data_IF_823376447938
#
_entry.id   IF_823376447938
#
_cell.length_a   1.000
_cell.length_b   1.000
_cell.length_c   1.000
_cell.angle_alpha   90.00
_cell.angle_beta   90.00
_cell.angle_gamma   90.00
#
_symmetry.space_group_name_H-M   'P 1'
#
loop_
_entity.id
_entity.type
_entity.pdbx_description
1 polymer ?
#
# COMPACT_ATOMS: atom_id res chain seq x y z
N UNK A 1 -11.14 4.53 13.91
CA UNK A 1 -10.78 4.88 12.58
C UNK A 1 -12.16 4.13 11.50
N UNK A 2 -12.61 4.79 11.13
CA UNK A 2 -13.26 4.06 9.91
C UNK A 2 -12.75 2.66 9.08
N UNK A 3 -13.05 1.91 9.41
CA UNK A 3 -13.55 0.55 8.46
C UNK A 3 -12.56 0.75 7.23
N UNK A 4 -11.74 0.82 6.28
CA UNK A 4 -11.50 1.29 4.83
C UNK A 4 -11.64 -0.24 4.41
N UNK A 5 -12.74 -0.71 3.40
CA UNK A 5 -12.74 -1.73 2.76
C UNK A 5 -12.33 -1.30 1.01
N UNK A 6 -12.54 -0.02 0.55
CA UNK A 6 -11.56 0.35 -0.47
C UNK A 6 -10.74 0.74 -0.85
N UNK A 7 -9.31 1.33 -1.60
CA UNK A 7 -8.50 2.01 -1.76
C UNK A 7 -8.57 1.74 -3.55
N UNK A 8 -7.60 3.30 -3.74
CA UNK A 8 -7.43 3.42 -5.34
C UNK A 8 -5.88 3.61 -5.29
N UNK A 9 -5.42 3.44 -5.74
CA UNK A 9 -3.81 4.26 -6.31
C UNK A 9 -3.54 5.24 -7.47
N UNK A 10 -3.63 6.19 -7.26
CA UNK A 10 -3.47 7.17 -8.34
C UNK A 10 -3.74 8.83 -7.98
N UNK A 11 -3.19 9.71 -8.95
CA UNK A 11 -3.16 10.99 -8.61
C UNK A 11 -4.53 11.43 -8.97
N UNK A 12 -5.61 10.72 -8.89
CA UNK A 12 -7.03 11.37 -8.95
C UNK A 12 -7.20 11.73 -7.22
N UNK A 13 -7.89 12.93 -7.12
CA UNK A 13 -8.06 13.45 -5.50
C UNK A 13 -9.22 13.49 -5.78
N UNK A 14 -9.58 14.16 -6.29
CA UNK A 14 -11.42 13.58 -6.72
C UNK A 14 -12.24 13.83 -8.02
N UNK A 15 -13.02 13.05 -8.02
CA UNK A 15 -13.69 12.30 -9.56
C UNK A 15 -14.15 13.54 -10.18
N UNK A 16 -14.25 13.98 -11.95
CA UNK A 16 -15.53 14.54 -11.91
C UNK A 16 -16.72 14.37 -11.43
N UNK A 17 -17.67 15.57 -11.37
CA UNK A 17 -19.23 15.67 -11.17
C UNK A 17 -19.71 16.20 -11.45
N UNK A 18 -21.09 16.33 -11.72
CA UNK A 18 -22.24 17.09 -12.52
C UNK A 18 -21.68 18.49 -12.28
N UNK A 19 -21.35 19.00 -11.48
CA UNK A 19 -20.62 19.94 -10.76
C UNK A 19 -19.25 20.79 -11.27
N UNK A 20 -18.44 19.90 -11.79
CA UNK A 20 -16.83 19.60 -11.71
C UNK A 20 -17.04 18.57 -13.03
N UNK A 21 -16.31 19.56 -14.38
CA UNK A 21 -16.17 18.88 -15.51
C UNK A 21 -14.97 18.14 -15.71
N UNK A 22 -14.11 18.19 -14.89
CA UNK A 22 -12.69 18.00 -14.77
C UNK A 22 -12.32 17.32 -13.11
N UNK A 23 -11.84 16.00 -12.83
CA UNK A 23 -11.53 15.78 -11.86
C UNK A 23 -10.26 16.55 -11.16
N UNK A 24 -10.16 16.64 -9.95
CA UNK A 24 -8.62 17.11 -9.10
C UNK A 24 -8.08 16.41 -9.00
N UNK A 25 -6.42 16.60 -9.71
CA UNK A 25 -5.45 15.81 -9.86
C UNK A 25 -4.69 16.40 -8.57
N UNK A 26 -4.20 15.37 -7.53
CA UNK A 26 -2.97 15.49 -6.73
C UNK A 26 -1.67 14.59 -6.91
N UNK A 27 -0.53 14.36 -6.23
CA UNK A 27 0.44 13.52 -6.22
C UNK A 27 -0.30 12.01 -6.14
N UNK A 28 0.64 11.19 -6.93
CA UNK A 28 0.81 9.76 -6.94
C UNK A 28 0.53 9.25 -5.07
N UNK A 29 -0.78 8.62 -4.80
CA UNK A 29 -0.88 8.03 -3.85
C UNK A 29 -1.36 6.78 -3.72
N UNK A 30 -1.81 6.31 -2.22
CA UNK A 30 -2.58 5.31 -1.96
C UNK A 30 -3.45 6.19 -1.40
N UNK A 31 -4.77 5.99 -1.86
CA UNK A 31 -5.90 6.65 -1.66
C UNK A 31 -7.38 6.29 -1.07
N UNK A 32 -7.89 6.44 -0.02
CA UNK A 32 -9.11 6.19 0.01
C UNK A 32 -10.41 6.77 0.29
N UNK A 33 -11.58 6.52 -0.18
CA UNK A 33 -13.05 7.29 -0.46
C UNK A 33 -13.13 7.77 1.29
N UNK A 34 -13.61 9.06 0.87
CA UNK A 34 -14.42 9.89 2.18
C UNK A 34 -15.19 10.68 1.42
N UNK A 35 -16.15 11.16 2.17
CA UNK A 35 -17.81 11.96 1.98
C UNK A 35 -18.21 10.81 0.57
N UNK A 36 -19.15 11.25 0.52
CA UNK A 36 -20.27 11.01 -0.73
C UNK A 36 -20.73 11.14 -1.72
N UNK A 37 -20.94 10.42 -2.60
CA UNK A 37 -22.08 11.22 -3.89
C UNK A 37 -21.03 12.14 -4.46
N UNK A 38 -21.79 13.29 -5.16
CA UNK A 38 -20.92 14.42 -5.13
C UNK A 38 -19.68 15.15 -4.53
N UNK A 39 -19.41 14.84 -3.32
CA UNK A 39 -18.64 15.10 -2.32
C UNK A 39 -17.38 14.31 -2.48
N UNK A 40 -17.57 12.75 -2.96
CA UNK A 40 -16.85 11.93 -2.44
C UNK A 40 -15.30 12.68 -3.12
N UNK A 41 -14.48 12.20 -2.68
CA UNK A 41 -12.98 12.82 -2.24
C UNK A 41 -12.41 11.63 -1.90
N UNK A 42 -11.17 11.40 -2.69
CA UNK A 42 -9.74 10.41 -2.10
C UNK A 42 -8.95 10.89 -2.21
N UNK A 43 -8.95 11.12 -0.46
CA UNK A 43 -7.65 11.66 0.50
C UNK A 43 -6.87 10.58 0.39
N UNK A 44 -5.16 11.31 0.43
CA UNK A 44 -4.16 10.01 0.64
C UNK A 44 -3.81 9.15 2.28
N UNK A 45 -3.53 8.57 1.72
CA UNK A 45 -2.87 7.83 3.20
C UNK A 45 -1.94 7.45 3.32
N UNK A 46 -0.90 7.32 2.00
CA UNK A 46 0.28 6.72 1.70
C UNK A 46 0.69 7.40 0.37
N UNK A 47 1.80 8.18 0.20
CA UNK A 47 2.36 8.52 -1.17
C UNK A 47 3.21 7.73 -1.63
N UNK A 48 3.37 7.64 -2.91
CA UNK A 48 4.18 7.03 -3.91
C UNK A 48 5.10 8.03 -4.65
N UNK A 49 6.33 8.17 -4.23
CA UNK A 49 7.31 9.15 -4.40
C UNK A 49 8.22 8.82 -5.44
N UNK A 50 7.84 9.30 -6.77
CA UNK A 50 9.13 8.85 -7.74
C UNK A 50 10.81 8.63 -7.34
N UNK A 51 11.40 8.05 -7.49
CA UNK A 51 12.40 7.95 -7.07
C UNK A 51 13.24 8.97 -7.96
N UNK A 52 14.09 9.65 -7.02
CA UNK A 52 14.80 10.76 -7.52
C UNK A 52 16.09 9.85 -8.14
N UNK A 53 16.30 10.77 -9.70
CA UNK A 53 17.28 10.11 -10.17
C UNK A 53 18.25 10.00 -9.13
N UNK A 54 19.66 9.80 -9.75
CA UNK A 54 20.24 8.47 -9.18
C UNK A 54 21.57 9.82 -9.19
N UNK A 55 21.70 10.38 -7.87
CA UNK A 55 22.48 11.78 -7.69
C UNK A 55 22.40 13.09 -6.61
N UNK A 56 21.34 12.42 -5.22
CA UNK A 56 20.84 13.05 -4.58
C UNK A 56 21.70 11.82 -3.59
N UNK A 57 22.90 11.98 -2.17
CA UNK A 57 23.10 10.87 -1.23
C UNK A 57 22.14 10.92 -0.39
N UNK A 58 21.65 9.26 0.39
CA UNK A 58 22.59 8.11 0.47
C UNK A 58 21.89 7.38 0.63
N UNK A 59 22.51 5.98 -0.05
CA UNK A 59 22.04 4.49 0.23
C UNK A 59 23.42 4.15 1.67
N UNK A 60 22.35 4.20 2.72
CA UNK A 60 23.30 3.45 3.94
C UNK A 60 23.52 2.28 3.50
N UNK A 61 25.15 2.21 3.53
CA UNK A 61 25.86 1.12 3.29
C UNK A 61 25.47 -0.44 3.94
N UNK A 62 25.45 -1.27 2.90
CA UNK A 62 25.27 -2.60 3.34
C UNK A 62 24.60 -3.88 2.27
N UNK A 63 24.28 -3.50 1.10
CA UNK A 63 23.66 -4.07 0.26
C UNK A 63 23.88 -3.31 -1.15
N UNK A 64 24.68 -3.44 -1.84
CA UNK A 64 24.46 -3.07 -3.60
C UNK A 64 23.21 -3.02 -4.38
N UNK A 65 22.34 -3.02 -3.83
CA UNK A 65 20.68 -3.45 -4.47
C UNK A 65 20.44 -2.22 -4.38
N UNK A 66 19.62 -2.18 -5.86
CA UNK A 66 18.78 -0.73 -5.94
C UNK A 66 17.58 -0.73 -5.41
N UNK A 67 17.00 0.56 -4.35
CA UNK A 67 15.94 0.64 -3.76
C UNK A 67 14.66 -0.05 -4.74
N UNK A 68 13.78 -0.74 -3.68
CA UNK A 68 12.73 -1.40 -4.57
C UNK A 68 11.84 0.16 -4.20
N UNK A 69 10.60 -0.24 -4.54
CA UNK A 69 9.59 0.46 -4.37
C UNK A 69 9.70 0.95 -3.08
N UNK A 70 8.73 2.18 -2.66
CA UNK A 70 8.68 2.84 -1.00
C UNK A 70 7.61 3.51 -0.73
N UNK A 71 6.99 3.70 -0.09
CA UNK A 71 5.34 4.00 0.52
C UNK A 71 5.89 5.49 1.49
N UNK A 72 5.14 6.07 1.47
CA UNK A 72 5.55 6.99 2.52
C UNK A 72 4.16 7.80 3.59
N UNK A 73 4.77 8.60 4.71
CA UNK A 73 3.74 9.30 5.27
C UNK A 73 3.25 10.67 4.55
N UNK A 74 3.90 10.95 4.07
CA UNK A 74 4.29 12.21 3.52
C UNK A 74 4.64 12.65 2.22
N UNK A 75 3.98 13.72 1.49
CA UNK A 75 4.21 14.00 -0.32
C UNK A 75 5.81 14.41 -0.46
N UNK A 76 6.88 14.72 0.70
CA UNK A 76 7.73 14.82 0.29
C UNK A 76 8.95 13.77 0.31
N UNK A 77 8.24 12.29 0.97
CA UNK A 77 9.13 11.29 1.01
C UNK A 77 10.26 11.47 1.83
N UNK A 78 9.77 12.05 2.99
CA UNK A 78 10.57 11.96 4.23
C UNK A 78 10.43 10.83 5.38
N UNK A 79 9.64 10.47 5.05
CA UNK A 79 8.84 9.83 6.44
C UNK A 79 8.97 8.00 6.05
N UNK A 80 9.25 7.26 5.61
CA UNK A 80 8.98 5.95 5.07
C UNK A 80 8.01 5.04 5.99
N UNK A 81 7.16 4.93 4.92
CA UNK A 81 5.84 3.97 5.78
C UNK A 81 6.02 2.33 5.65
N UNK A 82 6.77 1.95 4.66
CA UNK A 82 7.51 0.49 4.25
C UNK A 82 7.94 0.62 2.68
N UNK A 83 8.64 -0.26 2.33
CA UNK A 83 10.01 -0.15 1.32
C UNK A 83 9.40 -1.84 0.71
N UNK A 84 9.68 -2.48 -0.30
CA UNK A 84 9.87 -3.50 -1.36
C UNK A 84 11.98 -3.54 -1.33
N UNK A 85 11.86 -4.74 -0.66
CA UNK A 85 13.66 -5.17 -1.21
C UNK A 85 13.22 -5.22 -2.81
N UNK A 86 14.30 -5.27 -3.46
CA UNK A 86 14.41 -6.13 -4.81
C UNK A 86 13.80 -7.43 -4.84
N UNK A 87 13.70 -8.09 -6.38
CA UNK A 87 13.03 -9.10 -6.13
C UNK A 87 13.98 -10.31 -6.01
N UNK A 88 14.02 -11.08 -5.15
CA UNK A 88 14.65 -12.88 -5.32
C UNK A 88 13.98 -13.91 -5.23
N UNK A 89 14.76 -14.41 -6.70
CA UNK A 89 14.31 -15.53 -6.96
C UNK A 89 14.36 -16.79 -6.17
N UNK A 90 13.33 -17.39 -5.40
CA UNK A 90 13.22 -18.42 -4.53
C UNK A 90 12.47 -19.65 -4.64
N UNK A 91 12.87 -20.81 -5.38
CA UNK A 91 12.13 -21.64 -5.90
C UNK A 91 11.60 -21.33 -7.29
N UNK A 92 12.08 -20.99 -7.79
CA UNK A 92 11.31 -20.17 -9.58
C UNK A 92 10.30 -19.57 -9.11
N UNK A 93 10.33 -19.33 -8.04
CA UNK A 93 9.00 -17.87 -7.47
C UNK A 93 9.83 -16.45 -7.06
N UNK A 94 9.21 -15.29 -7.73
CA UNK A 94 9.88 -13.79 -7.53
C UNK A 94 9.48 -13.49 -6.22
N UNK A 95 9.88 -13.18 -5.04
CA UNK A 95 9.89 -12.98 -3.47
C UNK A 95 10.46 -11.45 -3.49
N UNK A 96 9.96 -10.71 -2.76
CA UNK A 96 9.78 -9.20 -2.45
C UNK A 96 9.88 -9.34 -0.57
N UNK A 97 10.69 -9.20 -0.15
CA UNK A 97 10.76 -8.73 1.10
C UNK A 97 10.33 -7.13 1.70
N UNK A 98 9.08 -7.41 2.37
CA UNK A 98 8.84 -5.99 3.12
C UNK A 98 9.28 -5.54 4.26
N UNK A 99 9.61 -4.33 4.19
CA UNK A 99 10.35 -3.98 5.28
C UNK A 99 9.60 -2.07 6.13
N UNK A 100 9.46 -2.29 7.04
CA UNK A 100 8.36 -1.31 7.67
C UNK A 100 9.68 0.16 7.23
N UNK A 101 8.82 1.01 8.24
CA UNK A 101 9.90 2.41 7.78
C UNK A 101 10.77 2.30 8.93
N UNK A 102 11.66 1.60 9.66
CA UNK A 102 12.48 1.36 10.45
C UNK A 102 13.53 0.42 9.72
N UNK A 103 13.39 -0.01 8.53
CA UNK A 103 14.03 -1.23 7.39
C UNK A 103 13.64 -2.55 8.06
N UNK A 104 13.07 -3.30 9.17
CA UNK A 104 12.71 -4.36 9.80
C UNK A 104 12.01 -4.93 8.99
N UNK A 105 11.91 -6.59 8.92
CA UNK A 105 11.25 -7.50 7.94
C UNK A 105 9.45 -7.72 8.24
N UNK A 106 8.65 -7.27 7.68
CA UNK A 106 7.14 -7.61 8.25
C UNK A 106 6.72 -7.96 7.01
N UNK A 107 7.00 -8.53 6.40
CA UNK A 107 6.58 -10.07 5.28
C UNK A 107 6.93 -10.25 4.22
N UNK A 108 6.74 -11.04 2.97
CA UNK A 108 7.21 -11.48 1.98
C UNK A 108 5.84 -10.91 1.08
N UNK A 109 6.32 -10.42 -0.03
CA UNK A 109 5.28 -11.45 -1.12
C UNK A 109 5.61 -11.59 -1.97
N UNK A 110 5.28 -12.68 -2.75
CA UNK A 110 5.61 -13.23 -3.72
C UNK A 110 4.39 -13.74 -5.01
N UNK A 111 4.65 -13.77 -6.36
CA UNK A 111 4.46 -14.24 -7.07
C UNK A 111 4.30 -15.73 -7.51
N UNK A 112 2.76 -16.29 -7.41
CA UNK A 112 2.33 -17.60 -7.88
C UNK A 112 2.09 -17.39 -9.45
N UNK A 113 2.76 -18.56 -9.89
CA UNK A 113 2.71 -19.29 -11.12
C UNK A 113 1.08 -19.01 -10.99
N UNK A 114 0.39 -18.26 -12.72
CA UNK A 114 -1.17 -18.19 -12.68
C UNK A 114 -1.03 -20.54 -12.77
N UNK A 115 -1.89 -20.65 -12.01
CA UNK A 115 -3.30 -21.82 -11.80
C UNK A 115 -3.30 -22.14 -13.72
N UNK A 116 -3.05 -23.46 -13.95
CA UNK A 116 -3.18 -24.21 -15.81
C UNK A 116 -4.59 -23.16 -16.31
N UNK A 117 -5.75 -22.75 -15.48
CA UNK A 117 -6.44 -21.97 -16.50
C UNK A 117 -6.60 -20.65 -15.48
N UNK A 118 -6.01 -20.53 -15.32
CA UNK A 118 -6.01 -18.67 -14.86
C UNK A 118 -5.22 -17.82 -15.86
N UNK A 119 -5.22 -17.06 -16.13
CA UNK A 119 -4.77 -15.99 -17.23
C UNK A 119 -4.66 -14.86 -15.88
N UNK A 120 -4.88 -14.71 -15.17
CA UNK A 120 -3.93 -13.43 -13.82
C UNK A 120 -3.23 -14.02 -13.01
N UNK A 121 -2.29 -13.56 -12.71
CA UNK A 121 -1.05 -13.98 -11.67
C UNK A 121 -1.72 -13.77 -10.36
N UNK A 122 -1.73 -14.35 -9.49
CA UNK A 122 -1.77 -14.71 -8.29
C UNK A 122 -0.64 -14.19 -7.00
N UNK A 123 -0.92 -13.33 -6.40
CA UNK A 123 -0.20 -12.65 -5.43
C UNK A 123 -0.38 -13.19 -4.40
N UNK A 124 0.25 -13.66 -3.16
CA UNK A 124 0.75 -14.12 -1.72
C UNK A 124 1.20 -13.45 -0.96
N UNK A 125 0.71 -12.82 -0.25
CA UNK A 125 1.46 -11.74 0.89
C UNK A 125 1.54 -13.10 2.51
N UNK A 126 2.61 -12.93 2.83
CA UNK A 126 2.91 -13.28 3.79
C UNK A 126 3.68 -12.37 5.22
N UNK A 127 2.76 -12.88 6.61
CA UNK A 127 3.29 -12.33 7.77
C UNK A 127 3.78 -12.90 8.19
N UNK A 128 4.74 -12.46 9.11
CA UNK A 128 5.33 -13.34 10.35
C UNK A 128 4.58 -12.36 11.13
N UNK A 129 3.21 -13.83 11.52
CA UNK A 129 2.72 -13.84 12.99
C UNK A 129 1.89 -12.68 12.84
N UNK A 130 0.39 -12.73 13.37
CA UNK A 130 -0.65 -11.80 13.10
C UNK A 130 -0.50 -10.24 14.22
N UNK A 131 0.15 -9.28 13.95
CA UNK A 131 0.01 -7.99 14.47
C UNK A 131 -0.04 -7.28 12.73
N UNK A 132 -1.47 -7.48 12.07
CA UNK A 132 -2.58 -6.30 11.93
C UNK A 132 -3.60 -6.22 13.00
N UNK A 133 -3.01 -5.31 13.84
CA UNK A 133 -3.84 -4.91 14.59
C UNK A 133 -5.58 -4.23 13.81
N UNK A 134 -6.18 -5.21 13.45
CA UNK A 134 -7.45 -4.66 13.01
C UNK A 134 -8.47 -5.17 14.15
N UNK A 135 -8.93 -4.16 14.82
CA UNK A 135 -9.72 -4.23 16.55
C UNK A 135 -10.47 -4.17 15.92
N UNK A 136 -10.63 -5.35 15.78
CA UNK A 136 -12.20 -6.01 15.90
C UNK A 136 -12.49 -6.43 17.64
N UNK A 137 -12.64 -5.25 17.45
CA UNK A 137 -14.12 -5.43 18.99
C UNK A 137 -14.93 -5.88 18.36
N UNK A 138 -15.52 -7.29 18.73
CA UNK A 138 -16.79 -7.88 18.45
C UNK A 138 -17.40 -7.31 19.64
N UNK A 139 -18.14 -6.41 20.10
CA UNK A 139 -19.50 -6.51 21.41
C UNK A 139 -20.82 -6.99 20.61
N UNK A 140 -20.50 -8.24 21.09
CA UNK A 140 -21.81 -9.04 20.83
C UNK A 140 -22.85 -7.99 22.00
N UNK A 141 -23.96 -8.14 21.41
CA UNK A 141 -24.76 -7.62 22.46
C UNK A 141 -25.26 -8.53 23.46
N UNK A 142 -25.81 -8.20 24.68
CA UNK A 142 -25.96 -9.63 25.76
C UNK A 142 -27.34 -9.86 25.33
N UNK A 143 -27.49 -11.21 25.00
CA UNK A 143 -28.62 -11.94 24.87
C UNK A 143 -29.10 -11.83 25.80
N UNK A 144 -30.61 -11.24 26.15
CA UNK A 144 -31.63 -11.46 27.35
C UNK A 144 -32.84 -13.01 26.73
N UNK A 145 -32.52 -13.00 27.99
CA UNK A 145 -33.16 -14.51 28.11
C UNK A 145 -34.35 -13.72 28.97
N UNK A 146 -35.47 -13.60 27.95
CA UNK A 146 -37.10 -13.82 29.09
C UNK A 146 -37.92 -15.23 28.58
#
# INVERSE_FOLDING_TARGET
MAEVWEFAIGNEGRPAASRRKSPVLGQRAVRTPQGGGEQRAFAPCAYIVPERPAGSADPAPGTGRAPGPRLYEDPDGRTPLCSLDAPERVDGERHYTVRDGQGRPIGTIRRIAALKHSLKPSWRIEQPAPQLTSSRDSSAPPATVR
#
